data_IF_834421567215
#
_entry.id   IF_834421567215
#
_cell.length_a   1.000
_cell.length_b   1.000
_cell.length_c   1.000
_cell.angle_alpha   90.00
_cell.angle_beta   90.00
_cell.angle_gamma   90.00
#
_symmetry.space_group_name_H-M   'P 1'
#
loop_
_entity.id
_entity.type
_entity.pdbx_description
1 polymer ?
#
# COMPACT_ATOMS: atom_id res chain seq x y z
N UNK A 1 -7.70 16.42 -4.36
CA UNK A 1 -7.23 15.92 -3.49
C UNK A 1 -6.41 14.15 -4.64
N UNK A 2 -4.90 14.17 -4.69
CA UNK A 2 -4.83 13.06 -5.31
C UNK A 2 -4.45 12.17 -4.42
N UNK A 3 -5.34 11.28 -3.87
CA UNK A 3 -5.03 9.83 -3.03
C UNK A 3 -5.46 8.44 -4.05
N UNK A 4 -4.30 7.65 -3.64
CA UNK A 4 -4.54 6.62 -5.27
C UNK A 4 -3.83 5.32 -3.76
N UNK A 5 -4.34 3.94 -4.39
CA UNK A 5 -4.60 2.87 -3.47
C UNK A 5 -2.91 2.28 -3.88
N UNK A 6 -2.70 1.81 -2.72
CA UNK A 6 -0.82 1.30 -3.61
C UNK A 6 -0.93 0.17 -4.72
N UNK A 7 -1.88 -0.37 -5.44
CA UNK A 7 -2.33 -1.20 -6.31
C UNK A 7 -2.15 -0.18 -7.44
N UNK A 8 -3.09 1.13 -7.54
CA UNK A 8 -3.50 1.97 -8.60
C UNK A 8 -1.97 2.82 -8.75
N UNK A 9 -0.99 3.17 -7.95
CA UNK A 9 -0.19 3.66 -7.65
C UNK A 9 1.21 2.73 -8.74
N UNK A 10 1.19 1.58 -8.63
CA UNK A 10 2.14 0.76 -9.09
C UNK A 10 1.59 0.60 -10.29
N UNK A 11 0.60 0.65 -10.91
CA UNK A 11 -0.25 0.21 -12.12
C UNK A 11 -0.03 1.37 -12.81
N UNK A 12 0.12 2.68 -12.11
CA UNK A 12 0.23 4.34 -12.79
C UNK A 12 1.91 4.23 -13.00
N UNK A 13 2.65 3.58 -12.61
CA UNK A 13 4.22 3.14 -13.46
C UNK A 13 5.06 3.54 -11.71
N UNK A 14 4.64 4.12 -10.61
CA UNK A 14 4.94 3.97 -9.14
C UNK A 14 6.73 2.99 -9.16
N UNK A 15 7.40 3.21 -9.36
CA UNK A 15 8.65 1.74 -8.82
C UNK A 15 8.94 1.79 -7.59
N UNK A 16 8.39 2.95 -6.24
CA UNK A 16 8.27 2.64 -5.27
C UNK A 16 7.12 3.14 -4.70
N UNK A 17 6.37 3.09 -3.32
CA UNK A 17 5.85 3.76 -2.70
C UNK A 17 5.99 3.86 -1.22
N UNK A 18 5.77 5.15 -0.68
CA UNK A 18 6.03 5.09 0.62
C UNK A 18 4.59 4.89 0.83
N UNK A 19 4.54 4.71 2.54
CA UNK A 19 2.68 4.07 2.69
C UNK A 19 3.60 4.59 4.32
N UNK A 20 2.73 5.68 4.92
CA UNK A 20 2.95 6.29 6.22
C UNK A 20 1.96 5.35 7.48
N UNK A 21 0.79 6.70 7.59
CA UNK A 21 0.00 6.29 8.44
C UNK A 21 -0.92 5.23 8.55
N UNK A 22 -1.38 4.47 7.21
CA UNK A 22 -1.66 3.36 7.09
C UNK A 22 -1.56 1.83 7.55
N UNK A 23 0.42 1.85 7.57
CA UNK A 23 0.87 1.09 8.85
C UNK A 23 1.21 1.46 9.87
N UNK A 24 1.49 2.59 10.85
CA UNK A 24 2.43 3.51 11.54
C UNK A 24 1.23 3.82 12.30
N UNK A 25 0.09 3.94 11.79
CA UNK A 25 -1.47 3.74 12.84
C UNK A 25 -2.32 2.89 13.23
N UNK A 26 -1.63 1.41 12.49
CA UNK A 26 -3.08 0.68 12.55
C UNK A 26 -2.66 -0.14 14.00
N UNK A 27 -3.44 -0.82 14.42
CA UNK A 27 -3.31 -1.26 15.69
C UNK A 27 -2.61 -2.83 15.54
N UNK A 28 -2.31 -3.11 14.13
CA UNK A 28 -0.97 -3.97 14.09
C UNK A 28 -0.21 -3.95 12.66
N UNK A 29 0.58 -2.79 12.87
CA UNK A 29 1.69 -2.82 12.11
C UNK A 29 1.97 -3.78 11.15
N UNK A 30 2.59 -5.41 11.39
CA UNK A 30 2.59 -6.23 10.32
C UNK A 30 1.77 -6.99 9.66
N UNK A 31 0.18 -7.03 10.34
CA UNK A 31 -0.47 -7.47 10.12
C UNK A 31 -0.65 -6.26 8.48
N UNK A 32 -1.00 -4.81 8.86
CA UNK A 32 -1.45 -3.96 8.03
C UNK A 32 -0.57 -4.05 7.00
N UNK A 33 1.22 -3.76 6.99
CA UNK A 33 1.65 -4.20 6.09
C UNK A 33 1.60 -5.57 4.72
N UNK A 34 1.66 -6.78 5.51
CA UNK A 34 0.80 -7.88 4.85
C UNK A 34 -0.16 -7.73 3.70
N UNK A 35 -1.08 -6.69 4.64
CA UNK A 35 -2.26 -6.89 3.65
C UNK A 35 -2.19 -5.94 2.42
N UNK A 36 -1.15 -5.00 2.76
CA UNK A 36 -0.66 -4.01 1.49
C UNK A 36 0.02 -4.81 0.72
N UNK A 37 1.21 -5.54 0.84
CA UNK A 37 1.89 -6.75 0.13
C UNK A 37 1.12 -7.74 -0.57
N UNK A 38 0.12 -8.06 -0.35
CA UNK A 38 -1.55 -9.13 -0.73
C UNK A 38 -1.98 -8.23 -1.45
N UNK A 39 -2.24 -7.37 -1.58
CA UNK A 39 -3.43 -6.31 -2.12
C UNK A 39 -2.30 -5.98 -3.94
N UNK A 40 -0.88 -5.92 -3.60
CA UNK A 40 -0.32 -5.12 -4.67
C UNK A 40 0.24 -6.69 -5.56
N UNK A 41 0.36 -7.71 -4.76
CA UNK A 41 0.44 -9.09 -5.57
C UNK A 41 -0.40 -9.18 -5.96
N UNK A 42 -1.71 -9.60 -5.24
CA UNK A 42 -3.01 -10.17 -6.37
C UNK A 42 -3.41 -8.73 -7.58
N UNK A 43 -2.50 -7.88 -7.22
CA UNK A 43 -3.18 -6.98 -8.37
C UNK A 43 -2.65 -6.46 -9.80
N UNK A 44 -1.23 -7.06 -9.07
CA UNK A 44 -0.09 -7.03 -10.60
C UNK A 44 -0.27 -8.08 -11.49
#
# INVERSE_FOLDING_TARGET
RRVMTPAEAIRAGSSYLVVGRPITGAADPVEALQLINQEIAANL
#
